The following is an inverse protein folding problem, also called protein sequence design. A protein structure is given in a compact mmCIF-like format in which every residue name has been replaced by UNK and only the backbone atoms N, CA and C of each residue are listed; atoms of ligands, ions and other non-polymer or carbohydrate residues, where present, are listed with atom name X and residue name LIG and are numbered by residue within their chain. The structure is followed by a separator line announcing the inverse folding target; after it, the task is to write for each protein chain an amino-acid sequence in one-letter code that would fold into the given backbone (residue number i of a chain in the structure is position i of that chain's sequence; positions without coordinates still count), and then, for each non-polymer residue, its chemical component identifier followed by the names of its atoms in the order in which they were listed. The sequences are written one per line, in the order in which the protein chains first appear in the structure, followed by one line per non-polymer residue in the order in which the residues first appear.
data_IF_753322263927
#
_entry.id   IF_753322263927
#
_cell.length_a   1.000
_cell.length_b   1.000
_cell.length_c   1.000
_cell.angle_alpha   90.00
_cell.angle_beta   90.00
_cell.angle_gamma   90.00
#
_symmetry.space_group_name_H-M   'P 1'
#
loop_
_entity.id
_entity.type
_entity.pdbx_description
1 polymer ?
#
# COMPACT_ATOMS: atom_id res chain seq x y z
N UNK A 1 43.51 -7.41 -15.99
CA UNK A 1 42.36 -7.81 -16.36
C UNK A 1 41.22 -8.11 -15.19
N UNK A 2 41.96 -8.74 -14.04
CA UNK A 2 40.87 -9.11 -12.88
C UNK A 2 39.91 -7.55 -12.46
N UNK A 3 41.39 -7.08 -11.97
CA UNK A 3 40.59 -5.44 -11.29
C UNK A 3 39.47 -5.09 -12.38
N UNK A 4 39.37 -4.83 -13.65
CA UNK A 4 39.06 -3.88 -14.58
C UNK A 4 37.09 -5.13 -14.56
N UNK A 5 37.49 -6.12 -14.45
CA UNK A 5 36.58 -7.19 -14.74
C UNK A 5 35.76 -6.98 -13.43
N UNK A 6 35.76 -7.01 -12.40
CA UNK A 6 35.42 -6.69 -10.69
C UNK A 6 34.98 -5.47 -10.80
N UNK A 7 35.41 -4.57 -11.48
CA UNK A 7 34.45 -2.75 -11.56
C UNK A 7 33.39 -3.04 -12.58
N UNK A 8 33.35 -3.77 -13.59
CA UNK A 8 32.50 -4.05 -14.35
C UNK A 8 31.49 -4.81 -13.89
N UNK A 9 31.36 -5.81 -12.96
CA UNK A 9 30.63 -6.57 -12.26
C UNK A 9 30.04 -5.82 -11.05
N UNK A 10 30.53 -5.25 -10.25
CA UNK A 10 30.34 -4.20 -9.34
C UNK A 10 29.42 -3.18 -9.72
N UNK A 11 29.74 -2.12 -11.15
CA UNK A 11 28.61 -1.72 -11.81
C UNK A 11 27.24 -2.35 -12.37
N UNK A 12 27.13 -3.48 -12.59
CA UNK A 12 25.73 -4.35 -12.95
C UNK A 12 25.39 -4.40 -12.07
N UNK A 13 26.18 -4.98 -10.77
CA UNK A 13 25.12 -5.10 -9.42
C UNK A 13 24.37 -4.38 -9.31
N UNK A 14 25.14 -2.53 -9.23
CA UNK A 14 24.47 -1.32 -8.46
C UNK A 14 23.49 -1.24 -9.51
N UNK A 15 23.56 -1.46 -10.58
CA UNK A 15 22.51 -1.13 -11.84
C UNK A 15 21.07 -2.31 -11.33
N UNK A 16 21.31 -3.19 -11.16
CA UNK A 16 20.39 -4.23 -11.20
C UNK A 16 20.16 -4.03 -9.35
N UNK A 17 20.58 -3.47 -8.33
CA UNK A 17 20.26 -3.07 -7.52
C UNK A 17 19.12 -1.73 -7.24
N UNK A 18 19.10 -1.29 -8.27
CA UNK A 18 17.99 0.22 -8.79
C UNK A 18 17.12 -0.06 -9.45
N UNK A 19 16.98 -1.31 -10.09
CA UNK A 19 15.69 -1.93 -10.65
C UNK A 19 14.78 -2.75 -9.59
N UNK A 20 15.13 -2.66 -8.36
CA UNK A 20 14.02 -3.11 -7.42
C UNK A 20 12.69 -2.32 -7.00
N UNK A 21 12.07 -2.47 -7.43
CA UNK A 21 10.80 -1.22 -7.27
C UNK A 21 10.83 -1.03 -6.01
N UNK A 22 10.80 0.04 -5.35
CA UNK A 22 10.03 0.34 -4.18
C UNK A 22 8.22 -0.20 -4.06
N UNK A 23 7.91 -1.45 -3.61
CA UNK A 23 6.79 -1.67 -3.78
C UNK A 23 5.79 -0.58 -2.63
N UNK A 24 5.31 0.40 -3.29
CA UNK A 24 4.00 0.75 -2.76
C UNK A 24 3.41 0.15 -1.80
N UNK A 25 4.29 0.57 -0.33
CA UNK A 25 2.72 -0.60 0.88
C UNK A 25 1.33 -0.01 0.14
N UNK A 26 0.74 -1.50 0.25
CA UNK A 26 -0.85 -1.04 -0.03
C UNK A 26 -1.19 -0.54 1.00
N UNK A 27 -2.42 0.68 0.88
CA UNK A 27 -3.02 1.20 2.19
C UNK A 27 -3.59 -0.38 2.86
N UNK A 28 -3.55 0.12 4.46
CA UNK A 28 -3.91 -1.37 5.48
C UNK A 28 -6.37 -1.38 5.14
N UNK A 29 -6.15 -2.32 5.96
CA UNK A 29 -7.52 -2.52 6.88
C UNK A 29 -8.09 -1.20 7.43
N UNK A 30 -9.10 -0.61 7.60
CA UNK A 30 -9.60 0.05 8.62
C UNK A 30 -10.95 -1.13 8.77
N UNK A 31 -10.95 -1.20 10.29
CA UNK A 31 -12.07 -1.81 10.57
C UNK A 31 -12.71 -1.13 11.94
N UNK A 32 -14.12 -0.87 11.39
CA UNK A 32 -15.29 0.16 11.80
C UNK A 32 -16.08 -0.79 12.75
N UNK A 33 -15.82 -0.79 13.97
CA UNK A 33 -16.85 -0.97 15.02
C UNK A 33 -18.24 -0.39 15.47
N UNK A 34 -19.26 -0.81 14.27
CA UNK A 34 -20.84 -0.06 15.26
C UNK A 34 -21.24 -0.75 15.98
N UNK A 35 -21.32 -0.22 17.15
CA UNK A 35 -21.98 -0.44 18.10
C UNK A 35 -23.48 -0.70 17.93
N UNK A 36 -24.19 -1.75 18.75
CA UNK A 36 -26.01 -1.77 17.86
C UNK A 36 -26.68 -0.43 18.13
N UNK A 37 -27.49 -0.33 17.22
CA UNK A 37 -28.96 0.54 17.13
C UNK A 37 -28.55 1.55 15.83
N UNK A 38 -28.51 0.48 14.43
CA UNK A 38 -28.81 1.43 13.52
C UNK A 38 -29.89 1.99 13.09
N UNK A 39 -29.71 3.37 13.23
CA UNK A 39 -30.78 4.36 12.84
C UNK A 39 -30.39 4.86 11.42
N UNK A 40 -31.25 5.09 10.75
CA UNK A 40 -30.64 5.55 9.57
C UNK A 40 -29.82 6.61 9.05
N UNK A 41 -29.47 7.43 10.08
CA UNK A 41 -28.11 8.29 10.12
C UNK A 41 -26.94 7.19 10.13
N UNK A 42 -26.72 6.52 11.37
CA UNK A 42 -25.65 5.55 11.19
C UNK A 42 -25.27 4.67 9.80
N UNK A 43 -26.75 3.80 9.76
CA UNK A 43 -26.62 3.18 8.06
C UNK A 43 -26.20 4.18 7.07
N UNK A 44 -26.62 5.31 6.88
CA UNK A 44 -25.63 6.47 5.93
C UNK A 44 -24.11 6.82 6.35
N UNK A 45 -23.96 6.76 7.57
CA UNK A 45 -22.70 7.15 7.89
C UNK A 45 -21.65 5.92 7.35
N UNK A 46 -21.69 4.73 7.62
CA UNK A 46 -21.23 3.63 7.08
C UNK A 46 -20.82 3.94 6.02
N UNK A 47 -22.14 4.02 4.98
CA UNK A 47 -22.00 3.76 3.63
C UNK A 47 -20.87 4.81 3.13
N UNK A 48 -21.19 5.90 4.02
CA UNK A 48 -19.97 7.20 3.05
C UNK A 48 -18.92 6.78 3.72
N UNK A 49 -18.64 6.23 4.63
CA UNK A 49 -16.81 5.97 5.48
C UNK A 49 -16.54 5.12 4.21
N UNK A 50 -17.33 3.81 3.70
CA UNK A 50 -16.81 2.88 3.19
C UNK A 50 -16.44 3.71 1.79
N UNK A 51 -17.22 4.09 1.31
CA UNK A 51 -17.04 4.79 -0.47
C UNK A 51 -15.66 5.87 0.44
N UNK A 52 -15.62 6.56 1.18
CA UNK A 52 -14.56 7.81 0.94
C UNK A 52 -13.30 6.86 0.93
N UNK A 53 -13.21 6.15 2.27
CA UNK A 53 -11.82 4.78 2.90
C UNK A 53 -11.54 4.22 0.94
N UNK A 54 -12.45 3.41 0.37
CA UNK A 54 -12.58 3.03 -1.08
C UNK A 54 -11.76 3.94 -1.91
N UNK A 55 -12.33 5.07 -2.10
CA UNK A 55 -11.41 5.99 -2.85
C UNK A 55 -10.13 6.30 -2.61
N UNK A 56 -10.17 6.59 -0.83
CA UNK A 56 -8.70 6.98 -1.03
C UNK A 56 -7.84 5.73 -0.80
N UNK A 57 -8.30 4.26 -1.32
CA UNK A 57 -7.35 3.05 -1.24
C UNK A 57 -7.35 1.98 -0.29
N UNK A 58 -8.05 2.69 0.87
CA UNK A 58 -8.29 1.62 2.19
C UNK A 58 -9.25 0.80 2.10
N UNK A 59 -8.86 -0.83 2.46
CA UNK A 59 -9.93 -1.56 2.71
C UNK A 59 -11.05 -1.24 3.61
N UNK A 60 -12.19 -1.41 3.55
CA UNK A 60 -13.10 -1.06 4.86
C UNK A 60 -13.98 -2.50 4.97
N UNK A 61 -13.58 -3.08 6.71
CA UNK A 61 -14.17 -4.09 7.25
C UNK A 61 -14.65 -3.78 8.45
#
# INVERSE_FOLDING_TARGET
MKRILLSVFGFLALAIATLTPAFAQSKGTVYYLVPTLLDEFQTGSVTALELFLKQVGYDFK
#
